data_IF_468545139966
#
_entry.id   IF_468545139966
#
_cell.length_a   1.000
_cell.length_b   1.000
_cell.length_c   1.000
_cell.angle_alpha   90.00
_cell.angle_beta   90.00
_cell.angle_gamma   90.00
#
_symmetry.space_group_name_H-M   'P 1'
#
loop_
_entity.id
_entity.type
_entity.pdbx_description
1 polymer ?
#
# COMPACT_ATOMS: atom_id res chain seq x y z
N UNK A 1 7.91 22.00 -5.83
CA UNK A 1 7.29 21.78 -4.71
C UNK A 1 7.25 20.78 -4.25
N UNK A 2 7.05 20.08 -3.14
CA UNK A 2 6.72 18.54 -2.90
C UNK A 2 5.39 18.42 -2.10
N UNK A 3 4.51 17.67 -3.45
CA UNK A 3 3.24 17.06 -2.55
C UNK A 3 3.45 15.94 -2.19
N UNK A 4 3.27 15.63 -0.55
CA UNK A 4 3.14 14.63 0.19
C UNK A 4 1.56 14.14 0.68
N UNK A 5 1.36 13.02 0.99
CA UNK A 5 0.56 12.26 1.50
C UNK A 5 0.37 11.69 2.73
N UNK A 6 -0.38 11.52 3.55
CA UNK A 6 -0.72 10.24 4.66
C UNK A 6 -2.17 9.77 4.28
N UNK A 7 -1.75 8.35 4.35
CA UNK A 7 -2.73 7.45 3.71
C UNK A 7 -2.88 5.90 4.86
N UNK A 8 -3.70 6.73 5.95
CA UNK A 8 -4.04 5.81 6.92
C UNK A 8 -4.63 4.70 7.04
N UNK A 9 -4.50 3.34 6.86
CA UNK A 9 -6.43 2.83 6.83
C UNK A 9 -6.78 2.50 8.19
N UNK A 10 -8.26 2.85 8.09
CA UNK A 10 -8.89 3.27 9.51
C UNK A 10 -9.58 1.74 9.59
N UNK A 11 -8.39 0.71 9.97
CA UNK A 11 -8.41 -0.09 10.76
C UNK A 11 -8.06 -0.48 12.53
N UNK A 12 -8.18 0.99 13.02
CA UNK A 12 -8.09 1.04 14.22
C UNK A 12 -7.53 2.46 14.35
N UNK A 13 -7.65 2.87 15.97
CA UNK A 13 -6.94 4.04 16.22
C UNK A 13 -5.95 4.24 15.75
N UNK A 14 -5.27 5.53 15.77
CA UNK A 14 -4.06 6.23 15.43
C UNK A 14 -3.03 6.16 16.80
N UNK A 15 -1.89 5.74 16.64
CA UNK A 15 -0.65 5.79 18.01
C UNK A 15 0.62 5.90 17.41
N UNK A 16 1.30 6.05 18.19
CA UNK A 16 2.69 6.93 18.06
C UNK A 16 3.20 6.99 16.48
N UNK A 17 3.28 5.46 16.18
CA UNK A 17 4.33 5.25 14.55
C UNK A 17 3.28 5.94 13.72
N UNK A 18 1.91 6.21 13.69
CA UNK A 18 1.27 6.89 12.76
C UNK A 18 1.24 8.14 12.64
N UNK A 19 1.55 8.78 14.06
CA UNK A 19 1.42 10.07 14.03
C UNK A 19 3.05 10.46 13.76
N UNK A 20 4.17 9.57 13.81
CA UNK A 20 5.86 10.01 13.07
C UNK A 20 5.27 9.78 11.67
N UNK A 21 4.58 8.88 11.00
CA UNK A 21 4.49 8.90 9.92
C UNK A 21 4.09 10.21 8.88
N UNK A 22 2.46 10.98 10.12
CA UNK A 22 2.23 12.23 10.11
C UNK A 22 3.04 12.85 9.94
N UNK A 23 3.66 13.25 11.01
CA UNK A 23 4.28 14.29 11.00
C UNK A 23 5.71 14.29 10.23
N UNK A 24 6.15 13.25 9.38
CA UNK A 24 7.16 12.89 8.02
C UNK A 24 6.82 13.80 7.26
N UNK A 25 5.05 13.21 6.92
CA UNK A 25 4.57 13.65 5.50
C UNK A 25 4.33 15.51 5.83
N UNK A 26 4.26 16.13 6.53
CA UNK A 26 3.98 17.55 6.78
C UNK A 26 5.35 18.04 6.80
N UNK A 27 6.43 17.21 7.22
CA UNK A 27 7.93 18.24 7.66
C UNK A 27 8.41 18.19 6.12
N UNK A 28 7.87 17.02 5.36
CA UNK A 28 8.65 17.16 3.84
C UNK A 28 8.16 17.31 2.73
N UNK A 29 6.52 17.99 2.85
CA UNK A 29 5.62 18.67 1.84
C UNK A 29 5.38 20.29 2.19
N UNK A 30 5.28 20.59 0.68
CA UNK A 30 4.63 21.91 1.02
C UNK A 30 3.23 21.43 0.91
N UNK A 31 2.44 20.77 0.06
CA UNK A 31 1.37 19.98 0.18
C UNK A 31 1.31 18.85 0.95
N UNK A 32 0.58 18.47 1.90
CA UNK A 32 0.26 17.40 2.50
C UNK A 32 -1.08 16.96 2.37
N UNK A 33 -1.30 15.74 1.51
CA UNK A 33 -2.73 15.42 1.47
C UNK A 33 -3.11 14.23 2.37
N UNK A 34 -4.55 13.56 2.43
CA UNK A 34 -4.95 13.11 3.36
C UNK A 34 -5.75 11.85 2.26
N UNK A 35 -5.35 10.67 2.63
CA UNK A 35 -6.13 9.58 1.71
C UNK A 35 -6.41 8.57 2.67
N UNK A 36 -7.80 8.44 3.06
CA UNK A 36 -8.06 7.08 3.96
C UNK A 36 -8.07 5.67 2.78
N UNK A 37 -7.70 4.59 3.17
CA UNK A 37 -7.08 3.27 2.51
C UNK A 37 -8.30 2.24 3.25
N UNK A 38 -9.35 2.15 2.85
CA UNK A 38 -10.54 1.57 3.44
C UNK A 38 -11.15 1.12 2.54
N UNK A 39 -10.34 -0.12 1.76
CA UNK A 39 -10.92 -0.94 0.39
C UNK A 39 -11.16 -2.08 1.23
N UNK A 40 -10.91 -2.63 2.08
CA UNK A 40 -11.14 -3.72 2.71
C UNK A 40 -12.31 -3.53 4.08
N UNK A 41 -13.61 -3.48 3.65
CA UNK A 41 -14.89 -2.46 4.77
C UNK A 41 -14.74 -4.38 5.73
N UNK A 42 -14.32 -5.23 5.67
CA UNK A 42 -14.64 -6.23 6.54
C UNK A 42 -13.28 -5.68 8.17
N UNK A 43 -12.20 -4.61 7.24
CA UNK A 43 -11.09 -4.50 8.81
C UNK A 43 -11.62 -2.76 8.94
N UNK A 44 -12.02 -2.04 7.90
CA UNK A 44 -12.21 -0.63 8.18
C UNK A 44 -13.75 -0.15 8.69
N UNK A 45 -13.59 0.73 9.64
CA UNK A 45 -14.86 1.29 10.16
C UNK A 45 -14.75 2.82 10.27
N UNK A 46 -16.24 3.19 10.08
CA UNK A 46 -16.46 4.87 10.11
C UNK A 46 -15.78 5.49 11.54
N UNK A 47 -16.00 4.85 12.96
CA UNK A 47 -15.65 5.54 13.67
C UNK A 47 -13.68 5.68 14.05
N UNK A 48 -13.08 4.82 13.55
CA UNK A 48 -11.64 4.81 13.07
C UNK A 48 -11.01 5.74 12.08
N UNK A 49 -11.98 6.25 11.04
CA UNK A 49 -11.90 7.31 10.21
C UNK A 49 -12.18 8.49 10.50
N UNK A 50 -13.18 8.75 11.66
CA UNK A 50 -13.52 10.13 12.76
C UNK A 50 -12.04 10.19 13.54
N UNK A 51 -11.88 9.15 13.94
CA UNK A 51 -10.61 9.28 14.97
C UNK A 51 -9.51 9.55 14.27
N UNK A 52 -8.99 9.20 12.84
CA UNK A 52 -8.30 9.68 12.03
C UNK A 52 -7.88 11.29 12.23
N UNK A 53 -9.58 12.20 11.34
CA UNK A 53 -9.08 13.12 11.71
C UNK A 53 -9.67 13.89 13.06
N UNK A 54 -9.69 13.53 13.69
CA UNK A 54 -10.00 14.09 15.32
C UNK A 54 -8.11 13.97 16.14
N UNK A 55 -7.84 13.20 15.48
CA UNK A 55 -6.16 12.36 16.37
C UNK A 55 -5.51 14.10 15.10
N UNK A 56 -5.39 13.88 13.84
CA UNK A 56 -4.40 15.13 13.11
C UNK A 56 -5.25 16.57 13.55
N UNK A 57 -6.16 16.60 13.80
CA UNK A 57 -6.73 18.17 14.04
C UNK A 57 -6.36 18.60 15.41
N UNK A 58 -5.69 17.17 16.43
CA UNK A 58 -5.09 17.04 17.36
C UNK A 58 -3.90 17.87 17.77
N UNK A 59 -2.91 17.44 16.32
CA UNK A 59 -1.75 16.65 16.38
C UNK A 59 -2.13 18.79 15.40
N UNK A 60 -2.85 19.38 15.01
CA UNK A 60 -2.73 20.91 14.06
C UNK A 60 -1.92 20.09 12.77
N UNK A 61 -2.54 18.76 12.38
CA UNK A 61 -1.90 18.52 11.21
C UNK A 61 -2.95 18.61 10.08
N UNK A 62 -3.55 20.01 9.39
CA UNK A 62 -4.58 20.41 8.39
C UNK A 62 -4.03 20.10 7.34
N UNK A 63 -5.03 18.88 6.11
CA UNK A 63 -4.89 18.14 4.74
C UNK A 63 -5.24 19.23 4.26
N UNK A 64 -4.11 19.35 3.13
CA UNK A 64 -4.34 20.31 1.75
C UNK A 64 -5.57 19.22 0.78
N UNK A 65 -6.75 20.64 0.57
CA UNK A 65 -7.60 19.67 -0.41
C UNK A 65 -8.81 19.16 0.56
N UNK A 66 -9.13 18.06 -0.81
CA UNK A 66 -10.12 16.93 -0.66
C UNK A 66 -9.57 15.71 0.62
N UNK A 67 -10.59 15.47 1.25
CA UNK A 67 -9.92 14.04 1.68
C UNK A 67 -10.14 13.10 0.49
N UNK A 68 -9.66 11.80 0.00
CA UNK A 68 -9.56 10.73 -0.79
C UNK A 68 -9.90 9.58 0.32
N UNK A 69 -11.05 9.33 -0.35
CA UNK A 69 -11.88 7.80 0.84
C UNK A 69 -11.45 6.89 -0.31
N UNK A 70 -10.45 5.87 -0.43
CA UNK A 70 -10.42 4.73 -1.54
C UNK A 70 -11.72 4.17 -1.63
N UNK A 71 -12.48 3.53 -1.08
CA UNK A 71 -14.21 2.79 -1.49
C UNK A 71 -14.45 3.81 -2.26
N UNK A 72 -14.64 4.79 -2.28
CA UNK A 72 -15.56 6.12 -3.34
C UNK A 72 -14.52 5.81 -4.85
N UNK A 73 -14.05 5.44 -5.17
CA UNK A 73 -13.05 4.75 -6.01
C UNK A 73 -12.74 3.75 -6.86
N UNK A 74 -13.88 2.78 -6.08
CA UNK A 74 -13.54 1.26 -6.53
C UNK A 74 -13.98 1.34 -8.36
N UNK A 75 -14.41 2.20 -9.25
CA UNK A 75 -14.76 1.81 -10.56
C UNK A 75 -13.07 2.74 -11.49
N UNK A 76 -12.52 3.35 -10.32
CA UNK A 76 -10.99 3.64 -11.55
C UNK A 76 -9.99 2.38 -11.01
N UNK A 77 -9.98 1.87 -9.96
CA UNK A 77 -9.06 0.71 -9.98
C UNK A 77 -9.64 -0.43 -10.57
N UNK A 78 -11.10 -0.73 -10.96
CA UNK A 78 -11.28 -1.56 -12.05
C UNK A 78 -10.82 -1.56 -13.55
N UNK A 79 -11.21 -0.18 -13.95
CA UNK A 79 -10.53 0.25 -15.23
C UNK A 79 -9.40 -0.27 -15.15
N UNK A 80 -8.31 0.25 -14.19
CA UNK A 80 -6.86 0.09 -14.18
C UNK A 80 -6.66 -1.22 -14.72
N UNK A 81 -7.21 -2.29 -13.92
CA UNK A 81 -7.52 -3.91 -13.86
C UNK A 81 -7.34 -4.57 -15.22
N UNK A 82 -9.02 -3.75 -15.69
CA UNK A 82 -9.39 -3.72 -17.24
C UNK A 82 -8.58 -3.45 -18.08
N UNK A 83 -8.10 -2.73 -18.12
CA UNK A 83 -6.51 -2.17 -18.77
C UNK A 83 -5.61 -2.95 -18.91
N UNK A 84 -4.72 -3.25 -17.85
CA UNK A 84 -3.99 -4.45 -17.75
C UNK A 84 -4.38 -5.94 -18.11
N UNK A 85 -5.69 -6.22 -18.35
CA UNK A 85 -6.10 -7.44 -18.81
C UNK A 85 -5.97 -7.74 -20.04
N UNK A 86 -6.56 -6.77 -20.58
CA UNK A 86 -6.75 -6.23 -22.25
C UNK A 86 -5.11 -6.64 -22.71
N UNK A 87 -4.59 -6.43 -22.10
CA UNK A 87 -2.62 -6.03 -22.26
C UNK A 87 -2.22 -7.47 -21.67
N UNK A 88 -2.68 -8.20 -20.97
CA UNK A 88 -2.37 -9.76 -21.00
C UNK A 88 -1.65 -9.62 -19.87
N UNK A 89 -1.45 -8.61 -19.04
CA UNK A 89 -0.82 -8.35 -17.74
C UNK A 89 -1.10 -8.70 -16.45
N UNK A 90 -2.34 -9.14 -16.86
CA UNK A 90 -2.45 -9.55 -15.72
C UNK A 90 -3.48 -11.09 -15.78
N UNK A 91 -3.57 -11.84 -14.84
CA UNK A 91 -4.96 -13.23 -14.92
C UNK A 91 -4.80 -13.66 -13.62
N UNK A 92 -6.02 -14.42 -13.69
CA UNK A 92 -6.75 -14.87 -11.83
C UNK A 92 -6.18 -15.93 -11.97
N UNK A 93 -5.83 -15.83 -10.62
CA UNK A 93 -5.23 -16.99 -10.08
C UNK A 93 -6.39 -17.29 -8.48
N UNK A 94 -6.64 -18.74 -8.95
CA UNK A 94 -7.65 -19.84 -7.86
C UNK A 94 -6.99 -19.96 -6.95
N UNK A 95 -6.01 -20.40 -6.63
CA UNK A 95 -5.04 -20.90 -5.19
C UNK A 95 -5.64 -19.99 -4.41
N UNK A 96 -5.86 -20.73 -2.74
CA UNK A 96 -5.75 -20.37 -1.68
C UNK A 96 -4.20 -20.00 -0.82
N UNK A 97 -5.14 -19.66 -0.20
CA UNK A 97 -3.15 -19.49 0.94
C UNK A 97 -2.91 -20.87 1.30
N UNK A 98 -3.31 -21.59 1.66
CA UNK A 98 -2.95 -22.71 1.52
C UNK A 98 -2.02 -23.66 0.50
N UNK A 99 -2.62 -23.09 -0.89
CA UNK A 99 -2.03 -24.21 -2.08
C UNK A 99 -0.73 -23.39 -1.97
N UNK A 100 -0.69 -21.92 -1.90
CA UNK A 100 0.59 -21.32 -2.05
C UNK A 100 1.71 -21.78 -0.90
N UNK A 101 1.40 -21.91 0.41
CA UNK A 101 2.36 -22.50 1.77
C UNK A 101 2.87 -23.77 1.12
N UNK A 102 1.77 -24.64 0.62
CA UNK A 102 1.92 -26.05 0.45
C UNK A 102 3.08 -26.27 -0.61
N UNK A 103 2.42 -25.64 -1.86
CA UNK A 103 3.36 -25.34 -3.16
C UNK A 103 4.77 -24.95 -3.09
N UNK A 104 5.51 -23.88 -1.59
CA UNK A 104 6.26 -23.03 -1.54
C UNK A 104 6.92 -23.89 -0.74
N UNK A 105 7.83 -24.62 -0.77
CA UNK A 105 9.33 -24.74 -0.48
C UNK A 105 10.00 -23.76 -0.65
N UNK A 106 9.39 -22.56 -0.81
CA UNK A 106 10.03 -21.56 -1.51
C UNK A 106 9.88 -19.96 -0.53
N UNK A 107 10.85 -19.34 -1.32
CA UNK A 107 11.65 -18.57 -0.05
C UNK A 107 10.98 -17.33 -0.04
N UNK A 108 10.37 -16.49 1.21
CA UNK A 108 9.39 -15.38 1.25
C UNK A 108 9.75 -14.23 0.13
N UNK A 109 8.91 -13.42 0.08
CA UNK A 109 9.09 -12.21 -0.76
C UNK A 109 9.33 -11.04 0.52
N UNK A 110 10.00 -9.99 0.03
CA UNK A 110 10.25 -8.55 0.37
C UNK A 110 9.48 -8.82 1.99
N UNK A 111 7.65 -8.63 1.52
CA UNK A 111 7.15 -8.23 2.57
C UNK A 111 6.93 -9.67 3.45
N UNK A 112 7.00 -10.45 3.79
CA UNK A 112 7.50 -11.89 4.17
C UNK A 112 6.28 -12.61 3.82
N UNK A 113 5.57 -11.95 2.90
CA UNK A 113 4.79 -13.05 2.24
C UNK A 113 5.33 -14.39 1.45
N UNK A 114 4.84 -15.56 1.37
CA UNK A 114 5.16 -16.37 0.81
C UNK A 114 5.48 -16.29 -0.64
N UNK A 115 6.38 -16.57 -1.64
CA UNK A 115 6.29 -16.00 -2.93
C UNK A 115 5.26 -17.16 -3.85
N UNK A 116 4.48 -16.83 -4.77
CA UNK A 116 3.64 -17.23 -5.45
C UNK A 116 4.60 -18.06 -6.38
N UNK A 117 4.18 -19.41 -7.09
CA UNK A 117 4.83 -20.50 -7.93
C UNK A 117 4.62 -20.11 -9.12
N UNK A 118 3.46 -19.50 -9.41
CA UNK A 118 2.87 -19.11 -10.98
C UNK A 118 2.15 -19.99 -11.39
N UNK A 119 1.11 -20.62 -10.98
CA UNK A 119 0.39 -22.33 -10.98
C UNK A 119 -0.53 -21.90 -12.03
N UNK A 120 -1.60 -21.06 -11.35
CA UNK A 120 -2.40 -20.14 -12.82
C UNK A 120 -1.81 -19.54 -13.40
N UNK A 121 -0.39 -18.94 -13.84
CA UNK A 121 -0.06 -18.27 -14.88
C UNK A 121 0.30 -19.02 -16.15
N UNK A 122 0.62 -20.24 -15.87
CA UNK A 122 0.60 -21.39 -16.52
C UNK A 122 -0.64 -22.22 -17.11
N UNK A 123 -1.80 -21.68 -16.30
CA UNK A 123 -2.96 -22.87 -16.57
C UNK A 123 -3.58 -22.83 -18.08
N UNK A 124 -3.81 -23.73 -18.48
CA UNK A 124 -4.43 -24.10 -19.78
C UNK A 124 -5.16 -23.06 -19.83
N UNK A 125 -6.13 -22.58 -20.84
CA UNK A 125 -7.08 -21.12 -21.40
C UNK A 125 -8.31 -22.00 -21.26
N UNK A 126 -8.91 -23.30 -21.85
CA UNK A 126 -9.59 -23.68 -21.62
C UNK A 126 -10.20 -23.90 -20.18
N UNK A 127 -9.34 -24.75 -19.34
CA UNK A 127 -9.97 -25.14 -17.96
C UNK A 127 -9.86 -23.61 -17.39
N UNK A 128 -8.91 -22.19 -17.67
CA UNK A 128 -9.30 -20.96 -17.03
C UNK A 128 -10.22 -20.60 -17.56
N UNK A 129 -10.59 -20.91 -18.90
CA UNK A 129 -12.42 -20.09 -19.43
C UNK A 129 -13.54 -20.89 -18.10
N UNK A 130 -13.49 -22.10 -18.29
CA UNK A 130 -14.54 -22.79 -17.58
C UNK A 130 -14.54 -22.45 -16.15
N UNK A 131 -13.59 -22.24 -15.66
CA UNK A 131 -13.33 -21.81 -13.62
C UNK A 131 -14.10 -20.20 -13.37
N UNK A 132 -13.77 -19.41 -14.72
CA UNK A 132 -14.29 -18.28 -14.89
C UNK A 132 -15.65 -18.50 -15.43
N UNK A 133 -16.23 -19.16 -15.67
CA UNK A 133 -17.70 -19.33 -16.38
C UNK A 133 -18.04 -19.58 -15.46
N UNK A 134 -18.17 -20.49 -14.64
CA UNK A 134 -18.22 -21.43 -13.24
C UNK A 134 -18.72 -20.19 -12.13
N UNK A 135 -18.38 -18.88 -12.64
CA UNK A 135 -17.80 -18.17 -10.94
C UNK A 135 -16.69 -18.59 -10.04
N UNK A 136 -15.74 -18.97 -10.23
CA UNK A 136 -15.01 -19.61 -9.33
C UNK A 136 -14.30 -18.10 -8.73
N UNK A 137 -14.10 -17.86 -7.75
CA UNK A 137 -13.50 -16.51 -6.33
C UNK A 137 -11.87 -16.74 -6.91
N UNK A 138 -11.79 -15.59 -7.78
CA UNK A 138 -10.30 -15.63 -8.05
C UNK A 138 -9.56 -14.28 -7.67
N UNK A 139 -7.93 -13.93 -7.46
CA UNK A 139 -7.91 -13.05 -7.05
C UNK A 139 -6.81 -12.72 -8.75
N UNK A 140 -7.38 -11.24 -8.97
CA UNK A 140 -6.19 -10.75 -9.90
C UNK A 140 -4.61 -10.52 -9.50
N UNK A 141 -3.59 -11.35 -10.52
CA UNK A 141 -2.34 -11.15 -10.39
C UNK A 141 -2.11 -10.48 -11.50
N UNK A 142 -0.60 -9.63 -11.40
CA UNK A 142 0.28 -9.33 -12.27
C UNK A 142 1.10 -10.43 -12.44
N UNK A 143 1.62 -10.28 -13.82
CA UNK A 143 2.49 -10.97 -14.11
C UNK A 143 4.00 -10.18 -14.36
N UNK A 144 4.82 -9.88 -13.27
CA UNK A 144 5.79 -9.19 -13.34
C UNK A 144 6.65 -9.70 -14.37
N UNK A 145 6.72 -10.66 -14.78
CA UNK A 145 8.01 -11.02 -15.77
C UNK A 145 7.31 -10.34 -17.45
N UNK A 146 6.33 -10.64 -17.58
CA UNK A 146 6.40 -9.93 -18.71
C UNK A 146 6.08 -8.56 -18.48
N UNK A 147 5.51 -7.50 -17.40
CA UNK A 147 5.25 -6.00 -16.77
C UNK A 147 6.71 -5.86 -17.09
N UNK A 148 8.06 -6.51 -16.75
CA UNK A 148 8.80 -6.51 -16.56
C UNK A 148 9.62 -6.26 -18.16
N UNK A 149 9.16 -7.06 -18.93
CA UNK A 149 9.72 -7.22 -20.28
C UNK A 149 9.29 -5.93 -21.00
N UNK A 150 7.96 -5.67 -20.76
CA UNK A 150 7.61 -4.15 -21.78
C UNK A 150 7.92 -2.97 -20.90
N UNK A 151 8.53 -3.08 -19.70
CA UNK A 151 9.02 -1.47 -18.94
C UNK A 151 10.40 -1.43 -18.83
N UNK A 152 11.18 -2.73 -19.87
CA UNK A 152 12.40 -2.45 -19.61
C UNK A 152 12.90 -2.67 -17.91
N UNK A 153 14.81 -2.20 -18.16
CA UNK A 153 15.24 -2.02 -16.63
C UNK A 153 14.52 -0.34 -16.44
N UNK A 154 14.50 -0.63 -15.31
CA UNK A 154 14.02 0.29 -14.02
C UNK A 154 15.14 1.09 -12.98
N UNK A 155 14.76 1.84 -12.77
CA UNK A 155 15.08 3.00 -11.27
C UNK A 155 14.16 3.51 -10.83
N UNK A 156 14.25 3.82 -9.60
CA UNK A 156 13.22 4.70 -8.45
C UNK A 156 14.25 5.51 -7.67
N UNK A 157 13.97 7.16 -7.74
CA UNK A 157 14.37 8.14 -7.05
C UNK A 157 14.14 7.75 -5.61
N UNK A 158 15.32 7.57 -4.40
CA UNK A 158 15.10 7.66 -2.76
C UNK A 158 15.99 8.42 -2.25
N UNK A 159 15.93 9.24 -1.67
CA UNK A 159 16.39 10.57 -0.90
C UNK A 159 17.43 11.07 -1.87
N UNK A 160 16.98 11.19 -3.33
CA UNK A 160 18.11 11.96 -4.34
C UNK A 160 19.03 10.99 -4.85
N UNK A 161 18.73 9.60 -4.56
CA UNK A 161 19.89 8.97 -4.81
C UNK A 161 19.17 7.82 -6.29
N UNK A 162 19.87 7.19 -7.30
CA UNK A 162 18.64 6.24 -8.21
C UNK A 162 18.96 4.82 -7.38
N UNK A 163 18.01 4.27 -7.45
CA UNK A 163 18.09 2.44 -7.16
C UNK A 163 17.61 1.73 -8.06
N UNK A 164 18.53 0.96 -8.68
CA UNK A 164 18.06 -0.27 -9.32
C UNK A 164 16.59 -0.61 -8.69
N UNK A 165 15.71 -0.78 -9.61
CA UNK A 165 14.20 -2.18 -9.25
C UNK A 165 14.67 -3.46 -9.43
N UNK A 166 13.70 -4.16 -8.57
CA UNK A 166 13.84 -5.36 -8.65
C UNK A 166 12.46 -5.76 -8.33
N UNK A 167 11.79 -5.83 -9.12
CA UNK A 167 9.94 -6.10 -9.10
C UNK A 167 9.66 -7.82 -8.88
N UNK A 168 10.76 -8.58 -9.30
CA UNK A 168 10.81 -9.90 -9.56
C UNK A 168 11.23 -10.82 -8.08
N UNK A 169 11.47 -9.10 -7.34
CA UNK A 169 11.49 -9.76 -5.75
C UNK A 169 10.36 -10.32 -4.90
N UNK A 170 9.02 -9.72 -5.55
CA UNK A 170 7.87 -10.07 -4.95
C UNK A 170 7.71 -11.40 -5.69
N UNK A 171 7.94 -11.89 -6.91
CA UNK A 171 7.03 -12.52 -8.03
C UNK A 171 5.39 -12.01 -8.21
N UNK A 172 4.60 -12.90 -8.92
CA UNK A 172 3.82 -12.34 -8.85
C UNK A 172 2.58 -11.54 -8.35
N UNK A 173 2.52 -10.41 -8.24
CA UNK A 173 1.72 -9.84 -6.96
C UNK A 173 0.31 -9.40 -7.24
N UNK A 174 -0.39 -10.14 -5.91
CA UNK A 174 -1.97 -9.57 -6.56
C UNK A 174 -2.26 -7.71 -6.40
N UNK A 175 -2.79 -7.78 -7.71
CA UNK A 175 -3.37 -6.59 -7.63
C UNK A 175 -4.96 -6.49 -7.33
N UNK A 176 -5.68 -7.59 -6.87
CA UNK A 176 -7.38 -7.09 -6.78
C UNK A 176 -7.44 -8.93 -5.88
N UNK A 177 -7.72 -8.81 -4.61
CA UNK A 177 -7.86 -10.25 -4.00
C UNK A 177 -9.49 -10.36 -3.66
N UNK A 178 -9.57 -12.09 -3.68
CA UNK A 178 -10.82 -12.89 -3.75
C UNK A 178 -11.80 -11.48 -2.75
N UNK A 179 -11.47 -11.04 -2.00
CA UNK A 179 -12.65 -10.57 -1.03
C UNK A 179 -12.44 -9.25 -0.68
N UNK A 180 -11.40 -8.99 -1.74
CA UNK A 180 -11.47 -6.75 -1.84
C UNK A 180 -11.11 -7.01 -3.25
N UNK A 181 -12.20 -5.74 -3.90
CA UNK A 181 -11.77 -5.42 -5.30
C UNK A 181 -10.68 -4.93 -5.91
N UNK A 182 -9.87 -4.44 -4.77
CA UNK A 182 -8.41 -4.26 -5.37
C UNK A 182 -7.36 -4.37 -4.18
N UNK A 183 -6.07 -4.05 -4.40
CA UNK A 183 -4.80 -4.57 -3.40
C UNK A 183 -4.77 -2.83 -2.80
N UNK A 184 -3.61 -2.94 -1.85
CA UNK A 184 -2.41 -1.75 -1.84
C UNK A 184 -1.71 -1.49 -2.85
N UNK A 185 -0.88 -2.42 -3.16
CA UNK A 185 0.29 -2.00 -4.10
C UNK A 185 -0.72 -1.36 -4.88
N UNK A 186 -2.13 -1.61 -6.41
CA UNK A 186 -2.91 -0.77 -7.12
C UNK A 186 -3.51 0.54 -6.70
N UNK A 187 -3.72 0.59 -5.19
CA UNK A 187 -5.30 1.67 -4.67
C UNK A 187 -3.55 2.58 -4.75
N UNK A 188 -3.08 2.30 -4.12
CA UNK A 188 -1.92 3.08 -3.41
C UNK A 188 -0.74 3.96 -4.14
N UNK A 189 -0.53 2.84 -5.71
CA UNK A 189 0.01 3.67 -6.96
C UNK A 189 -0.72 4.44 -7.88
N UNK A 190 -1.75 3.73 -8.20
CA UNK A 190 -2.75 4.92 -8.55
C UNK A 190 -3.42 5.97 -8.47
N UNK A 191 -3.56 6.58 -6.86
CA UNK A 191 -4.46 7.38 -6.78
C UNK A 191 -2.79 8.32 -5.83
N UNK A 192 -1.51 8.13 -5.98
CA UNK A 192 -0.67 8.81 -5.85
C UNK A 192 -0.25 9.28 -7.07
N UNK A 193 -0.31 8.68 -8.22
CA UNK A 193 -0.50 9.45 -9.89
C UNK A 193 -1.48 10.36 -9.65
N UNK A 194 -3.34 10.28 -9.63
CA UNK A 194 -4.43 10.99 -9.45
C UNK A 194 -4.56 12.25 -8.78
N UNK A 195 -3.83 11.59 -7.25
CA UNK A 195 -3.30 12.98 -6.54
C UNK A 195 -2.17 14.22 -7.22
N UNK A 196 -1.74 13.82 -7.64
CA UNK A 196 -0.69 14.36 -7.94
C UNK A 196 1.17 14.16 -6.98
N UNK A 197 0.76 13.39 -6.25
CA UNK A 197 2.04 13.07 -5.40
C UNK A 197 3.17 13.15 -5.79
N UNK A 198 4.06 13.68 -5.49
CA UNK A 198 5.62 13.60 -6.16
C UNK A 198 6.57 13.41 -5.31
N UNK A 199 6.40 13.28 -3.81
CA UNK A 199 7.24 12.48 -3.31
C UNK A 199 6.51 11.39 -2.09
N UNK A 200 7.02 10.61 -2.26
CA UNK A 200 6.50 9.88 -1.22
C UNK A 200 6.80 8.90 -0.06
N UNK A 201 6.22 9.92 1.11
CA UNK A 201 6.94 9.50 2.42
C UNK A 201 6.02 8.13 3.11
N UNK A 202 6.96 7.27 3.82
CA UNK A 202 6.44 5.93 4.97
C UNK A 202 7.71 5.41 5.56
N UNK A 203 6.84 4.26 6.63
CA UNK A 203 7.74 3.62 7.11
C UNK A 203 9.24 2.87 6.14
N UNK A 204 9.87 2.66 6.39
CA UNK A 204 10.87 1.68 6.31
C UNK A 204 10.52 0.17 5.52
N UNK A 205 9.50 -0.28 6.21
CA UNK A 205 8.97 -1.69 6.26
C UNK A 205 8.39 -1.53 4.94
N UNK A 206 7.47 -0.56 4.45
CA UNK A 206 7.34 -0.70 2.77
C UNK A 206 8.51 -0.62 2.26
N UNK A 207 10.19 -0.05 2.13
CA UNK A 207 10.66 0.23 1.10
C UNK A 207 10.51 -0.77 0.02
N UNK A 208 10.35 -2.16 0.43
CA UNK A 208 10.53 -2.64 -0.78
C UNK A 208 9.71 -2.79 -1.72
N UNK A 209 8.54 -2.26 -1.18
CA UNK A 209 6.95 -1.87 -2.35
C UNK A 209 7.44 -1.05 -3.19
N UNK A 210 8.32 -0.05 -2.93
CA UNK A 210 8.98 0.84 -3.85
C UNK A 210 9.56 0.06 -5.28
N UNK A 211 10.31 -1.09 -5.67
CA UNK A 211 10.43 -2.22 -6.75
C UNK A 211 8.90 -2.03 -7.72
N UNK A 212 7.71 -2.52 -7.26
CA UNK A 212 6.70 -3.05 -7.44
C UNK A 212 5.59 -1.74 -7.78
N UNK A 213 5.78 -0.88 -7.16
CA UNK A 213 5.55 0.33 -7.47
C UNK A 213 5.60 1.30 -8.37
N UNK A 214 6.98 0.73 -9.05
CA UNK A 214 7.76 1.52 -10.15
C UNK A 214 7.24 0.76 -11.08
N UNK A 215 7.06 -0.55 -10.97
CA UNK A 215 6.85 -1.02 -12.05
C UNK A 215 5.30 -1.04 -12.46
N UNK A 216 4.34 -0.60 -11.81
CA UNK A 216 3.36 -0.06 -12.06
C UNK A 216 3.01 1.04 -12.90
N UNK A 217 4.15 1.82 -12.12
CA UNK A 217 3.83 3.39 -12.56
C UNK A 217 4.59 3.37 -14.36
N UNK A 218 5.38 2.54 -14.57
CA UNK A 218 6.00 2.51 -15.82
C UNK A 218 5.48 1.74 -16.84
N UNK A 219 4.39 0.32 -16.50
CA UNK A 219 3.55 0.34 -17.39
C UNK A 219 1.75 0.66 -18.12
N UNK A 220 1.89 1.86 -16.40
CA UNK A 220 0.70 2.35 -16.58
C UNK A 220 0.86 4.23 -17.16
N UNK A 221 2.22 3.87 -17.80
CA UNK A 221 2.65 5.73 -17.99
C UNK A 221 2.33 6.39 -16.81
N UNK A 222 2.25 6.39 -15.63
CA UNK A 222 1.96 7.26 -14.42
C UNK A 222 3.45 7.95 -13.96
N UNK A 223 3.27 9.38 -13.15
CA UNK A 223 4.68 9.78 -13.08
C UNK A 223 5.05 9.08 -11.97
N UNK A 224 6.61 9.15 -12.24
CA UNK A 224 7.69 8.71 -10.85
C UNK A 224 7.47 9.44 -9.50
N UNK A 225 7.22 9.45 -8.32
CA UNK A 225 7.53 10.00 -7.20
C UNK A 225 8.76 9.75 -6.60
N UNK A 226 9.38 10.46 -5.96
CA UNK A 226 10.80 10.61 -5.07
C UNK A 226 9.74 9.52 -4.09
N UNK A 227 11.03 9.04 -3.82
CA UNK A 227 10.71 8.05 -2.30
C UNK A 227 11.18 8.66 -1.21
N UNK A 228 10.88 8.51 0.33
CA UNK A 228 11.97 8.84 1.46
C UNK A 228 11.23 7.93 2.51
N UNK A 229 11.87 7.32 3.24
CA UNK A 229 11.66 6.43 4.49
C UNK A 229 12.00 6.61 5.62
N UNK A 230 11.13 6.85 6.23
CA UNK A 230 11.41 6.96 8.03
C UNK A 230 11.84 5.41 8.41
N UNK A 231 12.95 5.67 9.54
CA UNK A 231 12.89 4.52 10.46
C UNK A 231 11.98 4.47 11.13
N UNK A 232 11.46 3.03 11.83
CA UNK A 232 10.24 2.88 12.37
C UNK A 232 10.31 3.25 13.85
N UNK A 233 9.13 3.28 14.28
CA UNK A 233 9.42 3.44 16.20
C UNK A 233 9.48 1.93 16.82
N UNK A 234 10.22 1.85 17.49
CA UNK A 234 10.21 0.56 18.42
C UNK A 234 10.01 0.35 19.87
N UNK A 235 9.33 -0.51 20.24
CA UNK A 235 8.97 -0.69 21.87
C UNK A 235 10.88 -1.14 22.58
N UNK A 236 10.77 -0.77 23.70
CA UNK A 236 11.75 -1.47 24.61
C UNK A 236 12.74 -2.56 24.33
N UNK A 237 12.12 -3.31 23.93
CA UNK A 237 12.24 -4.75 23.24
C UNK A 237 12.75 -4.52 21.64
N UNK A 238 12.76 -3.88 21.31
CA UNK A 238 13.36 -3.50 19.82
C UNK A 238 12.45 -4.18 18.82
N UNK A 239 11.33 -3.84 19.13
CA UNK A 239 9.72 -4.46 17.80
C UNK A 239 9.26 -3.59 17.71
N UNK A 240 8.67 -3.44 16.51
CA UNK A 240 7.49 -2.19 16.02
C UNK A 240 6.60 -2.29 16.91
N UNK A 241 6.41 -0.72 17.05
CA UNK A 241 5.12 -0.34 17.62
C UNK A 241 3.69 -1.08 17.05
N UNK A 242 2.73 -1.84 17.18
CA UNK A 242 2.22 -2.55 16.62
C UNK A 242 0.79 -2.16 17.61
N UNK A 243 -0.70 -2.39 16.56
CA UNK A 243 -2.00 -1.95 17.65
C UNK A 243 -2.05 -3.46 18.60
N UNK A 244 -1.45 -4.38 17.98
CA UNK A 244 -1.40 -6.12 18.70
C UNK A 244 -1.01 -5.96 19.72
N UNK A 245 0.49 -5.20 19.98
CA UNK A 245 1.08 -5.24 21.32
C UNK A 245 0.63 -4.50 22.17
N UNK A 246 -0.72 -3.95 21.90
CA UNK A 246 -1.00 -2.58 23.78
C UNK A 246 -0.60 -1.61 23.28
N UNK A 247 -0.15 -0.63 21.93
CA UNK A 247 0.40 0.52 21.80
C UNK A 247 -0.33 1.56 22.20
N UNK A 248 0.15 2.03 22.89
CA UNK A 248 -1.19 3.39 23.28
C UNK A 248 -1.72 4.23 22.15
N UNK A 249 -3.00 4.64 21.95
CA UNK A 249 -3.17 5.19 20.94
C UNK A 249 -3.42 6.98 21.01
N UNK A 250 -3.61 7.50 20.26
CA UNK A 250 -3.64 9.03 20.30
C UNK A 250 -4.42 9.30 21.36
N UNK A 251 -5.81 8.85 20.52
CA UNK A 251 -6.90 9.18 21.53
C UNK A 251 -6.51 9.16 23.17
N UNK A 252 -6.29 7.61 23.38
CA UNK A 252 -5.51 7.34 25.06
C UNK A 252 -5.03 8.58 25.43
N UNK A 253 -3.76 8.57 24.69
CA UNK A 253 -2.78 9.40 25.38
C UNK A 253 -3.68 10.96 25.67
N UNK A 254 -4.38 11.77 25.00
CA UNK A 254 -5.22 12.74 24.96
C UNK A 254 -5.74 12.85 26.32
N UNK A 255 -6.80 11.83 26.18
CA UNK A 255 -7.28 11.16 27.39
C UNK A 255 -6.58 11.34 28.74
N UNK A 256 -5.32 10.65 28.64
CA UNK A 256 -4.30 10.57 29.50
C UNK A 256 -3.76 12.03 29.56
N UNK A 257 -4.02 13.17 29.38
CA UNK A 257 -3.53 14.71 29.65
C UNK A 257 -2.44 15.01 28.82
N UNK A 258 -1.95 13.95 27.85
CA UNK A 258 -0.92 14.47 27.01
C UNK A 258 -1.01 15.53 26.22
N UNK A 259 -0.21 16.19 25.93
CA UNK A 259 -0.01 17.54 25.13
C UNK A 259 0.37 17.08 23.73
N UNK A 260 -0.15 17.94 22.45
CA UNK A 260 0.27 17.52 21.28
C UNK A 260 1.60 18.00 20.98
N UNK A 261 2.79 18.92 21.88
CA UNK A 261 3.70 18.88 22.12
C UNK A 261 4.88 17.59 22.42
N UNK A 262 4.07 16.69 23.19
CA UNK A 262 4.68 15.70 23.65
C UNK A 262 4.39 14.63 23.06
N UNK A 263 3.52 14.29 22.62
CA UNK A 263 3.03 13.21 21.33
C UNK A 263 4.25 13.41 20.30
N UNK A 264 4.44 15.02 19.51
CA UNK A 264 5.37 15.10 18.47
C UNK A 264 6.66 14.67 19.04
N UNK A 265 7.20 15.20 20.32
CA UNK A 265 8.47 14.59 20.87
C UNK A 265 8.92 12.99 21.05
N UNK A 266 7.49 12.14 21.31
CA UNK A 266 7.81 10.99 21.35
C UNK A 266 7.90 10.77 19.82
N UNK A 267 7.45 11.05 19.00
CA UNK A 267 6.94 10.60 17.90
C UNK A 267 8.10 10.64 16.77
N UNK A 268 9.20 11.38 17.16
CA UNK A 268 10.25 11.93 16.63
C UNK A 268 11.14 10.67 17.08
#
# INVERSE_FOLDING_TARGET
MATTRFAPSPTGLLHLGHARAALFAWRHGTRCLLRLEDIDPARCQPDYAAGIMEDLAWLSLVPHGPVRVQSEHLKEYRAVLDGLAERGLVYPCFCTRADIVASAAAPHGPDGAPLYPGACRTMDLGLRADRLARGDRHALRLDVAAAMVLAGPLTYSEAGQRVPCRPEAFGDAVLARKDAPASYHLCATHDDAVQGVTLVTRGEDLRAAAHLHRLLQAVMGWPEPEYLHHPLLLDANGRRLSKRDGAATLRGMREAGLTPGEVRRRAR
#
